data_IF_658478016989
#
_entry.id   IF_658478016989
#
_cell.length_a   1.000
_cell.length_b   1.000
_cell.length_c   1.000
_cell.angle_alpha   90.00
_cell.angle_beta   90.00
_cell.angle_gamma   90.00
#
_symmetry.space_group_name_H-M   'P 1'
#
loop_
_entity.id
_entity.type
_entity.pdbx_description
1 polymer ?
#
# COMPACT_ATOMS: atom_id res chain seq x y z
N UNK A 1 7.49 -2.34 8.20
CA UNK A 1 7.59 -1.81 6.86
C UNK A 1 7.28 -1.48 6.30
N UNK A 2 6.81 -0.61 5.90
CA UNK A 2 5.68 -0.57 4.39
C UNK A 2 6.43 -0.03 3.45
N UNK A 3 6.45 -0.75 2.34
CA UNK A 3 7.16 -0.50 0.57
C UNK A 3 5.96 0.11 0.43
N UNK A 4 6.88 1.60 -0.31
CA UNK A 4 5.79 2.31 -1.21
C UNK A 4 6.65 1.95 -2.38
N UNK A 5 5.31 1.35 -3.51
CA UNK A 5 5.92 1.88 -5.11
C UNK A 5 4.59 2.48 -5.86
N UNK A 6 5.40 3.64 -5.96
CA UNK A 6 4.76 4.91 -6.69
C UNK A 6 5.03 4.29 -8.10
N UNK A 7 3.90 5.00 -9.54
CA UNK A 7 3.53 4.68 -10.31
C UNK A 7 3.76 5.66 -10.98
N UNK A 8 4.09 6.08 -11.98
CA UNK A 8 3.66 7.56 -13.00
C UNK A 8 2.62 7.10 -13.57
N UNK A 9 1.60 8.28 -13.85
CA UNK A 9 0.76 8.62 -14.34
C UNK A 9 0.70 7.70 -15.73
N UNK A 10 -0.34 6.97 -16.88
CA UNK A 10 -0.05 6.52 -17.77
C UNK A 10 -1.16 6.88 -18.70
N UNK A 11 -0.10 8.06 -19.38
CA UNK A 11 -0.92 9.13 -20.63
C UNK A 11 -0.46 8.68 -21.96
N UNK A 12 -0.06 7.52 -22.09
CA UNK A 12 0.69 7.14 -23.44
C UNK A 12 -0.09 6.03 -24.44
N UNK A 13 -0.96 6.22 -25.27
CA UNK A 13 -0.98 5.77 -26.43
C UNK A 13 0.28 4.87 -27.39
N UNK A 14 -0.13 3.55 -27.49
CA UNK A 14 0.95 2.94 -28.40
C UNK A 14 1.70 1.99 -27.92
N UNK A 15 2.75 1.15 -28.32
CA UNK A 15 3.70 0.26 -27.73
C UNK A 15 4.13 0.49 -26.29
N UNK A 16 4.70 1.88 -26.04
CA UNK A 16 5.07 2.20 -24.41
C UNK A 16 3.84 2.05 -23.47
N UNK A 17 2.56 2.18 -23.96
CA UNK A 17 1.29 1.89 -23.38
C UNK A 17 1.27 0.33 -22.96
N UNK A 18 1.47 -0.63 -23.82
CA UNK A 18 1.61 -2.01 -23.59
C UNK A 18 2.93 -2.52 -22.68
N UNK A 19 4.23 -1.75 -23.02
CA UNK A 19 5.15 -2.02 -21.87
C UNK A 19 4.78 -1.76 -20.60
N UNK A 20 4.23 -0.40 -19.85
CA UNK A 20 4.08 0.16 -19.35
C UNK A 20 2.82 -0.63 -18.49
N UNK A 21 2.24 -1.51 -19.28
CA UNK A 21 0.46 -2.65 -18.62
C UNK A 21 1.65 -3.80 -17.87
N UNK A 22 2.80 -4.27 -19.13
CA UNK A 22 3.13 -5.42 -18.53
C UNK A 22 4.14 -5.04 -17.13
N UNK A 23 4.57 -4.19 -17.30
CA UNK A 23 5.46 -3.66 -15.67
C UNK A 23 3.87 -3.23 -14.86
N UNK A 24 3.12 -2.95 -14.72
CA UNK A 24 2.51 -2.47 -13.88
C UNK A 24 1.79 -3.78 -13.30
N UNK A 25 1.12 -4.74 -14.64
CA UNK A 25 1.06 -6.32 -13.55
C UNK A 25 2.02 -6.85 -12.80
N UNK A 26 3.39 -6.77 -13.13
CA UNK A 26 4.56 -7.08 -12.23
C UNK A 26 4.17 -6.49 -10.99
N UNK A 27 3.87 -5.15 -10.96
CA UNK A 27 3.92 -4.22 -9.59
C UNK A 27 2.86 -5.10 -8.99
N UNK A 28 1.51 -5.26 -9.52
CA UNK A 28 0.32 -5.49 -8.90
C UNK A 28 0.66 -7.20 -8.34
N UNK A 29 1.61 -7.63 -9.17
CA UNK A 29 1.12 -9.38 -8.31
C UNK A 29 2.41 -9.09 -6.75
N UNK A 30 3.14 -7.83 -6.46
CA UNK A 30 3.76 -7.51 -5.40
C UNK A 30 3.26 -6.32 -4.22
N UNK A 31 2.02 -5.86 -4.91
CA UNK A 31 1.64 -5.34 -3.67
C UNK A 31 0.40 -5.86 -3.09
N UNK A 32 0.26 -5.38 -2.05
CA UNK A 32 -1.00 -6.03 -0.90
C UNK A 32 -1.95 -4.76 -1.05
N UNK A 33 -1.71 -3.97 -0.59
CA UNK A 33 -3.07 -2.59 -0.76
C UNK A 33 -2.72 -1.66 -2.09
N UNK A 34 -3.64 -1.41 -2.96
CA UNK A 34 -3.11 -0.44 -3.99
C UNK A 34 -4.23 1.01 -3.42
N UNK A 35 -3.30 1.95 -3.96
CA UNK A 35 -4.59 3.58 -3.64
C UNK A 35 -3.88 3.81 -5.19
N UNK A 36 -5.46 4.06 -5.45
CA UNK A 36 -6.09 5.31 -6.74
C UNK A 36 -5.97 6.30 -6.40
N UNK A 37 -5.62 7.04 -7.05
CA UNK A 37 -5.56 8.48 -6.83
C UNK A 37 -6.22 9.16 -7.99
N UNK A 38 -7.10 9.77 -7.53
CA UNK A 38 -8.18 10.21 -8.63
C UNK A 38 -8.11 11.68 -8.53
N UNK A 39 -8.44 12.84 -9.08
CA UNK A 39 -9.43 14.30 -8.86
C UNK A 39 -10.61 14.34 -8.87
N UNK A 40 -11.23 15.93 -9.27
CA UNK A 40 -12.19 15.82 -9.77
C UNK A 40 -13.03 15.85 -11.06
N UNK A 41 -12.18 15.00 -11.74
CA UNK A 41 -11.98 14.58 -12.98
C UNK A 41 -12.88 12.91 -12.97
N UNK A 42 -12.51 12.57 -11.83
CA UNK A 42 -12.84 11.33 -11.58
C UNK A 42 -12.06 10.08 -12.09
N UNK A 43 -12.42 8.88 -12.73
CA UNK A 43 -11.70 7.82 -13.05
C UNK A 43 -11.26 8.17 -14.62
N UNK A 44 -10.28 7.96 -15.13
CA UNK A 44 -10.34 7.62 -16.27
C UNK A 44 -10.19 6.14 -17.30
N UNK A 45 -10.03 6.26 -18.30
CA UNK A 45 -10.10 4.42 -18.72
C UNK A 45 -8.98 3.54 -18.55
N UNK A 46 -7.89 3.85 -18.29
CA UNK A 46 -6.70 3.50 -17.81
C UNK A 46 -7.15 3.11 -16.48
N UNK A 47 -7.90 3.80 -15.05
CA UNK A 47 -7.66 3.65 -14.02
C UNK A 47 -8.87 2.53 -13.77
N UNK A 48 -9.65 2.42 -14.30
CA UNK A 48 -10.94 1.58 -14.68
C UNK A 48 -10.29 0.04 -15.04
N UNK A 49 -9.29 -0.39 -15.99
CA UNK A 49 -8.77 -1.03 -16.50
C UNK A 49 -7.60 -1.86 -14.84
N UNK A 50 -7.08 -0.83 -14.54
CA UNK A 50 -6.20 -1.00 -13.00
C UNK A 50 -7.36 -1.55 -12.23
N UNK A 51 -8.28 -0.80 -12.08
CA UNK A 51 -9.46 -1.68 -10.99
C UNK A 51 -9.90 -2.93 -11.35
N UNK A 52 -10.28 -3.52 -12.52
CA UNK A 52 -10.20 -4.42 -12.95
C UNK A 52 -9.14 -5.72 -12.98
N UNK A 53 -8.04 -5.26 -13.26
CA UNK A 53 -6.85 -6.12 -12.93
C UNK A 53 -6.97 -6.57 -11.34
N UNK A 54 -6.71 -5.61 -10.51
CA UNK A 54 -6.94 -5.37 -9.21
C UNK A 54 -8.11 -6.16 -8.22
N UNK A 55 -9.46 -5.97 -9.02
CA UNK A 55 -10.61 -6.63 -8.89
C UNK A 55 -10.13 -8.35 -9.16
N UNK A 56 -9.75 -8.67 -10.16
CA UNK A 56 -9.21 -10.27 -10.69
C UNK A 56 -8.42 -10.39 -10.09
N UNK A 57 -7.02 -10.10 -9.37
CA UNK A 57 -6.12 -10.45 -8.56
C UNK A 57 -6.24 -10.08 -7.18
N UNK A 58 -7.37 -10.30 -6.81
CA UNK A 58 -7.89 -10.17 -5.20
C UNK A 58 -7.33 -9.14 -4.43
N UNK A 59 -6.56 -8.13 -4.99
CA UNK A 59 -6.13 -6.93 -4.21
C UNK A 59 -7.08 -5.94 -3.64
N UNK A 60 -6.93 -5.53 -2.40
CA UNK A 60 -7.74 -4.98 -1.92
C UNK A 60 -7.17 -3.24 -2.65
N UNK A 61 -8.26 -2.18 -2.90
CA UNK A 61 -8.01 -0.77 -3.10
C UNK A 61 -8.63 -0.21 -2.36
N UNK A 62 -8.06 1.20 -2.73
CA UNK A 62 -8.75 2.31 -2.09
C UNK A 62 -8.71 3.41 -2.88
N UNK A 63 -9.62 4.00 -3.12
CA UNK A 63 -9.80 5.37 -4.32
C UNK A 63 -9.94 6.44 -3.67
N UNK A 64 -8.34 7.22 -4.18
CA UNK A 64 -8.37 8.37 -2.97
C UNK A 64 -8.73 9.36 -3.80
N UNK A 65 -9.92 10.30 -3.64
CA UNK A 65 -9.85 11.53 -4.20
C UNK A 65 -9.12 12.69 -3.39
N UNK A 66 -7.94 13.02 -4.20
CA UNK A 66 -7.27 13.69 -3.11
C UNK A 66 -7.41 15.80 -4.01
N UNK A 67 -6.58 16.25 -3.21
CA UNK A 67 -6.55 17.74 -3.85
C UNK A 67 -8.18 18.68 -3.09
N UNK A 68 -8.83 17.73 -2.17
CA UNK A 68 -10.23 18.16 -1.75
C UNK A 68 -10.30 20.20 -1.84
N UNK A 69 -8.96 20.57 -0.93
CA UNK A 69 -8.58 22.30 -1.13
C UNK A 69 -8.94 22.89 -2.08
N UNK A 70 -8.50 22.32 -3.35
CA UNK A 70 -7.93 23.09 -4.87
C UNK A 70 -9.44 23.00 -5.65
N UNK A 71 -10.39 22.63 -5.01
CA UNK A 71 -11.71 21.54 -5.48
C UNK A 71 -13.15 22.98 -6.07
N UNK A 72 -13.24 23.29 -7.28
CA UNK A 72 -13.91 24.30 -8.04
C UNK A 72 -15.37 23.70 -7.80
N UNK A 73 -15.77 22.45 -8.59
CA UNK A 73 -17.17 22.13 -8.26
C UNK A 73 -17.11 20.99 -6.60
N UNK A 74 -17.72 21.81 -5.51
CA UNK A 74 -18.71 20.12 -4.60
C UNK A 74 -19.48 19.03 -5.19
N UNK A 75 -20.10 19.46 -5.84
CA UNK A 75 -21.35 18.85 -6.90
C UNK A 75 -20.52 17.46 -7.38
N UNK A 76 -19.34 17.88 -8.00
CA UNK A 76 -18.47 16.66 -8.98
C UNK A 76 -18.24 15.50 -8.12
N UNK A 77 -17.65 15.98 -6.98
CA UNK A 77 -16.81 15.16 -5.83
C UNK A 77 -18.21 14.28 -5.08
N UNK A 78 -19.38 15.37 -5.01
CA UNK A 78 -20.66 14.18 -4.42
C UNK A 78 -21.18 12.86 -5.58
N UNK A 79 -21.23 13.84 -6.99
CA UNK A 79 -21.08 12.52 -7.74
C UNK A 79 -20.44 11.04 -7.64
N UNK A 80 -19.03 12.08 -7.81
CA UNK A 80 -18.00 10.79 -7.96
C UNK A 80 -18.17 9.96 -6.50
N UNK A 81 -18.73 10.32 -5.36
CA UNK A 81 -18.76 9.46 -3.72
C UNK A 81 -19.66 8.87 -4.22
N UNK A 82 -21.44 9.15 -4.86
CA UNK A 82 -22.06 8.54 -4.93
C UNK A 82 -21.97 7.52 -6.11
N UNK A 83 -21.36 7.69 -7.08
CA UNK A 83 -20.79 6.32 -8.16
C UNK A 83 -19.85 5.19 -7.41
N UNK A 84 -18.64 5.96 -6.29
CA UNK A 84 -18.04 5.11 -5.67
C UNK A 84 -18.52 3.71 -4.64
N UNK A 85 -20.01 4.88 -3.92
CA UNK A 85 -20.39 3.83 -2.83
C UNK A 85 -21.53 2.76 -3.62
N UNK A 86 -22.16 3.13 -4.98
CA UNK A 86 -23.00 2.52 -5.84
C UNK A 86 -22.07 0.92 -6.16
N UNK A 87 -21.06 1.80 -6.68
CA UNK A 87 -19.88 0.29 -7.06
C UNK A 87 -19.19 -0.45 -6.04
N UNK A 88 -19.34 -0.17 -5.06
CA UNK A 88 -19.12 -1.05 -3.35
C UNK A 88 -17.43 -0.64 -3.17
N UNK A 89 -16.85 0.01 -3.85
CA UNK A 89 -15.60 0.49 -3.50
C UNK A 89 -14.91 1.53 -2.57
N UNK A 90 -14.19 1.37 -1.60
CA UNK A 90 -13.90 1.78 -0.54
C UNK A 90 -12.93 2.89 -1.44
N UNK A 91 -13.55 3.94 -0.33
CA UNK A 91 -13.10 5.78 -0.92
C UNK A 91 -12.94 6.70 0.07
N UNK A 92 -12.06 7.35 0.28
CA UNK A 92 -12.00 8.63 0.93
C UNK A 92 -11.37 9.59 0.36
N UNK A 93 -12.25 11.20 0.73
CA UNK A 93 -11.86 12.13 0.16
C UNK A 93 -10.24 12.99 1.17
N UNK A 94 -9.47 13.11 0.91
CA UNK A 94 -8.32 13.96 1.20
C UNK A 94 -7.61 15.09 0.78
N UNK A 95 -6.96 15.82 1.32
CA UNK A 95 -6.25 16.80 0.73
C UNK A 95 -4.66 16.50 1.47
N UNK A 96 -3.74 16.18 0.71
CA UNK A 96 -2.12 15.85 1.21
C UNK A 96 -1.52 17.26 1.47
N UNK A 97 -2.14 18.76 0.41
CA UNK A 97 -1.46 19.69 0.98
C UNK A 97 -1.89 19.92 2.88
N UNK A 98 -3.02 20.44 2.87
CA UNK A 98 -3.63 20.68 3.96
C UNK A 98 -3.86 19.54 5.05
N UNK A 99 -3.38 18.47 4.91
CA UNK A 99 -3.06 17.09 5.84
C UNK A 99 -4.64 16.68 6.28
N UNK A 100 -5.92 16.76 5.51
CA UNK A 100 -6.91 16.84 5.52
C UNK A 100 -6.99 15.11 5.36
N UNK A 101 -7.95 14.77 6.47
CA UNK A 101 -7.95 13.46 6.04
C UNK A 101 -7.28 11.95 6.13
N UNK A 102 -6.29 12.57 6.54
CA UNK A 102 -4.78 11.62 6.34
C UNK A 102 -4.69 10.93 7.59
N UNK A 103 -4.79 11.06 8.12
CA UNK A 103 -5.33 9.99 9.52
C UNK A 103 -5.87 8.81 9.14
N UNK A 104 -7.67 9.34 8.52
CA UNK A 104 -8.15 8.18 8.70
C UNK A 104 -7.77 7.52 7.19
N UNK A 105 -7.49 8.31 6.15
CA UNK A 105 -6.74 7.33 5.13
C UNK A 105 -5.62 6.03 6.03
N UNK A 106 -4.54 6.96 6.40
CA UNK A 106 -4.02 5.97 7.47
C UNK A 106 -4.78 4.60 8.17
N UNK A 107 -5.54 4.78 8.86
CA UNK A 107 -6.76 3.83 9.74
C UNK A 107 -7.12 2.89 8.01
N UNK A 108 -7.49 3.32 7.52
CA UNK A 108 -8.47 2.70 6.24
C UNK A 108 -7.10 1.84 5.87
N UNK A 109 -5.81 1.85 4.86
CA UNK A 109 -5.06 1.57 5.38
C UNK A 109 -4.77 0.51 6.26
N UNK A 110 -4.81 0.33 7.23
CA UNK A 110 -4.38 -0.70 8.31
C UNK A 110 -5.37 -1.85 7.76
N UNK A 111 -6.48 -0.82 8.38
CA UNK A 111 -8.15 -1.94 8.40
C UNK A 111 -8.33 -2.95 6.77
N UNK A 112 -7.50 -2.59 5.68
CA UNK A 112 -7.94 -3.24 4.62
C UNK A 112 -7.24 -4.00 4.00
N UNK A 113 -5.74 -3.91 4.82
CA UNK A 113 -4.27 -4.79 3.88
C UNK A 113 -4.47 -5.91 4.65
N UNK A 114 -4.25 -7.13 3.60
CA UNK A 114 -4.27 -8.17 4.32
C UNK A 114 -3.35 -8.58 5.85
N UNK A 115 -4.53 -8.91 6.88
CA UNK A 115 -4.01 -9.37 7.69
C UNK A 115 -2.10 -10.31 8.21
N UNK A 116 -2.26 -10.69 6.96
CA UNK A 116 -1.05 -11.88 6.81
C UNK A 116 0.29 -10.81 7.15
N UNK A 117 0.24 -9.94 7.43
CA UNK A 117 1.62 -9.15 7.41
C UNK A 117 1.49 -9.24 8.98
N UNK A 118 0.90 -9.57 9.88
CA UNK A 118 1.61 -10.51 10.85
C UNK A 118 2.85 -11.19 10.88
N UNK A 119 3.66 -11.20 10.34
CA UNK A 119 4.83 -11.90 10.44
C UNK A 119 4.96 -12.52 11.67
N UNK A 120 4.57 -13.77 11.63
CA UNK A 120 4.45 -15.02 12.89
C UNK A 120 6.14 -14.59 13.27
N UNK A 121 5.56 -13.89 14.83
CA UNK A 121 6.70 -13.41 15.57
C UNK A 121 7.41 -15.02 15.91
N UNK A 122 8.81 -14.70 15.27
CA UNK A 122 9.74 -16.30 15.20
C UNK A 122 10.05 -16.71 17.07
N UNK A 123 9.91 -15.49 17.87
CA UNK A 123 10.20 -15.88 18.99
C UNK A 123 8.80 -16.29 20.10
N UNK A 124 7.81 -15.03 19.24
CA UNK A 124 6.88 -14.94 20.53
C UNK A 124 6.25 -16.02 21.03
N UNK A 125 6.09 -17.23 20.88
CA UNK A 125 5.54 -18.60 22.00
C UNK A 125 6.96 -19.18 22.45
N UNK A 126 8.27 -18.79 22.82
CA UNK A 126 9.57 -19.20 22.99
C UNK A 126 9.84 -18.29 24.09
N UNK A 127 9.88 -16.66 24.17
CA UNK A 127 10.53 -16.15 25.14
C UNK A 127 9.42 -15.02 25.99
N UNK A 128 9.49 -15.23 27.22
CA UNK A 128 8.65 -14.72 28.43
C UNK A 128 8.87 -12.92 28.69
N UNK A 129 8.33 -11.89 28.51
CA UNK A 129 8.53 -10.36 28.96
C UNK A 129 9.33 -10.39 30.04
N UNK A 130 10.95 -10.14 30.14
CA UNK A 130 11.74 -10.43 31.04
C UNK A 130 12.79 -11.18 30.86
N UNK A 131 12.75 -12.14 30.38
CA UNK A 131 13.87 -13.45 30.20
C UNK A 131 15.32 -12.13 29.13
N UNK A 132 16.04 -13.25 29.59
CA UNK A 132 17.52 -13.14 29.05
C UNK A 132 17.81 -13.82 27.96
N UNK A 133 17.79 -13.33 26.28
CA UNK A 133 18.13 -13.93 25.16
C UNK A 133 19.17 -13.56 25.11
N UNK A 134 20.08 -14.69 24.60
CA UNK A 134 21.39 -14.65 23.48
C UNK A 134 21.29 -15.16 22.02
N UNK A 135 21.19 -13.97 21.41
CA UNK A 135 21.51 -14.71 20.13
C UNK A 135 22.63 -15.08 19.47
N UNK A 136 22.92 -16.54 19.35
CA UNK A 136 24.32 -16.80 18.52
C UNK A 136 24.02 -16.60 17.53
N UNK A 137 24.77 -15.60 16.53
CA UNK A 137 25.03 -15.20 14.72
C UNK A 137 25.86 -15.92 14.33
N UNK A 138 26.07 -16.61 13.00
CA UNK A 138 27.25 -17.48 12.35
C UNK A 138 27.80 -16.10 12.07
N UNK A 139 29.05 -15.88 12.20
CA UNK A 139 29.57 -14.72 11.18
C UNK A 139 29.81 -15.46 9.32
N UNK A 140 28.62 -14.81 8.98
CA UNK A 140 29.14 -15.58 7.12
C UNK A 140 30.02 -14.61 6.60
N UNK A 141 31.13 -15.17 6.38
CA UNK A 141 32.45 -14.45 5.77
C UNK A 141 32.10 -13.68 4.28
N UNK A 142 30.95 -13.86 3.68
CA UNK A 142 30.66 -13.51 2.22
C UNK A 142 29.55 -12.26 2.53
N UNK A 143 29.25 -12.02 3.47
CA UNK A 143 28.49 -10.96 3.66
C UNK A 143 29.20 -9.40 3.99
N UNK A 144 28.15 -8.33 3.40
CA UNK A 144 29.42 -7.01 3.42
C UNK A 144 29.26 -6.76 5.46
N UNK A 145 30.60 -5.90 5.55
CA UNK A 145 30.46 -5.96 7.18
C UNK A 145 29.80 -4.85 7.66
N UNK A 146 29.20 -5.33 9.00
CA UNK A 146 28.42 -4.41 9.73
C UNK A 146 26.70 -4.80 9.01
N UNK A 147 26.52 -5.60 8.64
CA UNK A 147 25.04 -5.57 7.97
C UNK A 147 24.53 -7.12 8.59
N UNK A 148 23.56 -7.10 9.01
CA UNK A 148 22.61 -8.03 9.08
C UNK A 148 21.52 -9.07 8.16
N UNK A 149 21.60 -10.39 8.26
CA UNK A 149 20.61 -10.59 7.61
C UNK A 149 19.15 -10.32 7.95
N UNK A 150 18.07 -10.61 6.51
CA UNK A 150 16.87 -9.68 7.13
C UNK A 150 16.14 -11.16 8.64
N UNK A 151 16.28 -12.25 8.59
CA UNK A 151 16.00 -13.32 9.47
C UNK A 151 16.20 -12.86 11.06
N UNK A 152 17.69 -12.25 11.03
CA UNK A 152 18.21 -11.82 12.33
C UNK A 152 17.93 -10.43 12.64
N UNK A 153 17.38 -9.77 11.85
CA UNK A 153 16.55 -7.92 12.24
C UNK A 153 15.58 -8.70 12.51
N UNK A 154 14.62 -9.48 11.50
CA UNK A 154 13.58 -9.92 12.58
C UNK A 154 13.43 -10.43 13.85
N UNK A 155 14.24 -11.57 13.94
CA UNK A 155 14.35 -11.88 16.01
C UNK A 155 14.76 -11.34 16.80
N UNK A 156 15.58 -9.81 16.23
CA UNK A 156 16.10 -8.69 17.17
C UNK A 156 14.91 -7.59 17.20
N UNK A 157 13.88 -7.67 16.25
CA UNK A 157 12.58 -6.71 16.46
C UNK A 157 11.87 -7.47 17.43
N UNK A 158 11.17 -8.66 17.06
CA UNK A 158 10.53 -9.25 17.65
C UNK A 158 11.10 -9.13 19.51
N UNK A 159 11.91 -9.01 19.53
CA UNK A 159 12.40 -9.39 21.10
C UNK A 159 12.46 -7.80 21.30
N UNK A 160 12.46 -6.69 20.64
CA UNK A 160 12.52 -4.99 21.30
C UNK A 160 11.25 -4.63 21.42
N UNK A 161 9.66 -5.51 20.90
CA UNK A 161 8.72 -5.03 20.65
C UNK A 161 7.98 -5.50 21.88
N UNK A 162 8.52 -6.67 22.61
CA UNK A 162 7.98 -7.06 23.76
C UNK A 162 7.83 -6.44 24.93
#
# INVERSE_FOLDING_TARGET
PVVLIEKDGIDDEGELGKLRIKKSLDVIKKTDISLILVYETGLNDFDIKILDLLSKSKIPFIIVINKIDAIISKDNIRKLTIQFENLGYNHIQVSAKENINIRELKDMIIKYSPKEFEEPSILGDLVQNGEHVVLVIPIDTGMPKGRLILPQVQIMRDLLIK
#
